data_IF_008780738688
#
_entry.id   IF_008780738688
#
_cell.length_a   1.000
_cell.length_b   1.000
_cell.length_c   1.000
_cell.angle_alpha   90.00
_cell.angle_beta   90.00
_cell.angle_gamma   90.00
#
_symmetry.space_group_name_H-M   'P 1'
#
loop_
_entity.id
_entity.type
_entity.pdbx_description
1 polymer ?
#
# COMPACT_ATOMS: atom_id res chain seq x y z
N UNK A 1 21.10 -8.82 -15.43
CA UNK A 1 21.08 -8.08 -15.66
C UNK A 1 19.41 -7.49 -15.48
N UNK A 2 18.57 -7.01 -13.78
CA UNK A 2 17.49 -6.29 -14.66
C UNK A 2 16.94 -5.55 -15.08
N UNK A 3 16.39 -5.03 -16.29
CA UNK A 3 16.87 -3.62 -16.90
C UNK A 3 15.87 -2.63 -15.66
N UNK A 4 15.89 -1.41 -15.59
CA UNK A 4 15.64 -0.59 -15.41
C UNK A 4 13.86 -0.60 -15.04
N UNK A 5 13.47 -0.24 -16.57
CA UNK A 5 12.01 -0.72 -17.00
C UNK A 5 11.60 -1.65 -16.11
N UNK A 6 11.78 -3.46 -16.10
CA UNK A 6 11.65 -4.21 -15.24
C UNK A 6 11.51 -3.83 -13.61
N UNK A 7 12.02 -2.99 -12.92
CA UNK A 7 11.96 -2.67 -11.80
C UNK A 7 10.65 -1.55 -11.72
N UNK A 8 10.56 -0.66 -12.59
CA UNK A 8 9.16 0.30 -12.41
C UNK A 8 8.22 -0.83 -12.32
N UNK A 9 7.88 -1.77 -12.95
CA UNK A 9 6.91 -2.49 -13.49
C UNK A 9 7.03 -3.46 -11.78
N UNK A 10 7.76 -4.20 -11.54
CA UNK A 10 7.25 -5.07 -10.23
C UNK A 10 6.53 -4.26 -8.95
N UNK A 11 6.51 -2.43 -9.09
CA UNK A 11 6.44 -1.39 -7.87
C UNK A 11 4.98 -1.21 -7.84
N UNK A 12 4.31 -1.77 -9.32
CA UNK A 12 3.08 -0.86 -10.15
C UNK A 12 2.41 -2.08 -9.60
N UNK A 13 2.91 -3.43 -10.05
CA UNK A 13 2.13 -4.53 -9.73
C UNK A 13 1.42 -4.73 -8.59
N UNK A 14 2.83 -4.89 -8.06
CA UNK A 14 2.53 -5.03 -6.35
C UNK A 14 1.76 -3.97 -5.54
N UNK A 15 1.70 -2.49 -5.98
CA UNK A 15 0.76 -1.94 -5.59
C UNK A 15 -0.73 -1.74 -5.96
N UNK A 16 -1.09 -2.46 -7.01
CA UNK A 16 -2.15 -2.74 -7.65
C UNK A 16 -2.64 -3.95 -6.56
N UNK A 17 -1.98 -5.08 -6.59
CA UNK A 17 -2.13 -6.39 -5.49
C UNK A 17 -2.52 -5.65 -4.05
N UNK A 18 -2.39 -4.41 -3.55
CA UNK A 18 -2.40 -4.42 -2.58
C UNK A 18 -3.68 -3.21 -2.45
N UNK A 19 -3.91 -2.96 -3.61
CA UNK A 19 -4.74 -1.39 -3.50
C UNK A 19 -6.07 -2.32 -3.65
N UNK A 20 -6.11 -3.10 -5.06
CA UNK A 20 -7.70 -3.56 -5.62
C UNK A 20 -7.52 -5.00 -5.59
N UNK A 21 -6.65 -5.93 -5.10
CA UNK A 21 -7.32 -7.73 -4.70
C UNK A 21 -7.71 -7.74 -3.87
N UNK A 22 -9.09 -8.00 -3.37
CA UNK A 22 -9.99 -8.16 -2.47
C UNK A 22 -9.12 -9.47 -1.47
N UNK A 23 -9.17 -8.53 -0.71
CA UNK A 23 -8.53 -9.26 0.67
C UNK A 23 -7.19 -9.83 0.68
N UNK A 24 -6.39 -9.71 0.01
CA UNK A 24 -4.82 -9.95 -0.18
C UNK A 24 -4.14 -9.32 0.75
N UNK A 25 -4.58 -7.89 0.94
CA UNK A 25 -3.86 -6.71 1.39
C UNK A 25 -3.79 -6.91 3.12
N UNK A 26 -4.89 -7.31 3.79
CA UNK A 26 -5.86 -6.89 4.91
C UNK A 26 -6.81 -5.93 4.98
N UNK A 27 -6.64 -5.12 3.89
CA UNK A 27 -7.38 -3.89 4.15
C UNK A 27 -9.31 -3.97 3.36
N UNK A 28 -9.59 -3.29 4.42
CA UNK A 28 -11.43 -3.22 4.35
C UNK A 28 -11.74 -2.08 2.92
N UNK A 29 -12.32 -2.73 2.11
CA UNK A 29 -12.70 -2.12 0.89
C UNK A 29 -13.41 -0.61 0.76
N UNK A 30 -13.60 -0.19 1.99
CA UNK A 30 -13.84 1.26 2.17
C UNK A 30 -12.38 2.28 2.54
N UNK A 31 -11.60 1.66 3.17
CA UNK A 31 -10.24 1.60 3.41
C UNK A 31 -9.53 2.20 2.40
N UNK A 32 -9.62 1.09 1.02
CA UNK A 32 -8.58 1.38 0.30
C UNK A 32 -8.90 2.47 -0.90
N UNK A 33 -10.50 3.20 -0.61
CA UNK A 33 -10.74 4.23 -1.51
C UNK A 33 -10.82 5.36 -0.78
N UNK A 34 -10.03 5.53 0.61
CA UNK A 34 -10.09 6.97 1.15
C UNK A 34 -8.73 6.98 2.00
N UNK A 35 -8.44 8.24 1.94
CA UNK A 35 -6.86 8.82 3.02
C UNK A 35 -7.34 8.33 4.29
N UNK A 36 -6.44 8.18 5.19
CA UNK A 36 -6.12 7.93 6.35
C UNK A 36 -6.29 9.34 6.53
N UNK A 37 -5.60 10.16 6.29
CA UNK A 37 -5.21 11.67 6.80
C UNK A 37 -6.18 12.70 5.76
N UNK A 38 -6.71 13.72 6.07
CA UNK A 38 -7.35 14.42 4.75
C UNK A 38 -8.31 15.24 5.19
N UNK A 39 -9.31 15.64 4.57
CA UNK A 39 -10.02 16.63 4.70
C UNK A 39 -11.94 16.54 4.85
N UNK A 40 -12.20 15.47 4.73
CA UNK A 40 -13.67 14.71 4.27
C UNK A 40 -13.62 14.62 2.76
N UNK A 41 -15.17 14.72 2.75
CA UNK A 41 -15.84 13.97 1.45
C UNK A 41 -15.40 12.83 0.88
N UNK A 42 -16.01 12.50 -0.01
CA UNK A 42 -15.92 10.91 -1.07
C UNK A 42 -14.59 9.81 -1.00
N UNK A 43 -13.29 10.53 -0.94
CA UNK A 43 -12.17 10.13 -0.49
C UNK A 43 -11.27 10.85 0.49
N UNK A 44 -11.42 11.21 1.21
CA UNK A 44 -11.01 11.92 2.73
C UNK A 44 -10.11 12.28 1.97
N UNK A 45 -10.14 13.51 0.62
CA UNK A 45 -9.30 14.28 0.09
C UNK A 45 -9.78 15.40 -0.41
N UNK A 46 -8.49 16.30 0.35
CA UNK A 46 -8.91 17.90 -0.73
C UNK A 46 -7.53 18.41 -0.71
N UNK A 47 -7.14 18.68 -2.01
CA UNK A 47 -5.50 19.56 -2.50
C UNK A 47 -5.62 20.79 -1.69
N UNK A 48 -6.61 21.79 -1.30
CA UNK A 48 -6.64 22.87 -0.73
C UNK A 48 -5.95 22.39 0.64
N UNK A 49 -6.11 21.82 1.86
CA UNK A 49 -6.17 20.85 2.70
C UNK A 49 -5.52 19.56 3.04
N UNK A 50 -5.05 19.51 2.57
CA UNK A 50 -3.31 18.42 2.57
C UNK A 50 -3.18 18.42 3.90
N UNK A 51 -2.25 17.18 4.12
CA UNK A 51 -2.24 17.01 5.71
C UNK A 51 -0.99 17.82 5.53
N UNK A 52 -1.28 18.00 7.43
CA UNK A 52 -0.55 19.22 7.38
C UNK A 52 -0.80 20.50 7.73
N UNK A 53 -1.71 20.88 7.00
CA UNK A 53 -3.12 22.02 6.66
C UNK A 53 -4.08 22.07 7.54
N UNK A 54 -4.13 23.02 7.94
CA UNK A 54 -5.35 23.36 8.83
C UNK A 54 -6.70 22.70 8.25
N UNK A 55 -7.54 22.12 9.30
CA UNK A 55 -9.00 21.38 9.07
C UNK A 55 -8.79 20.06 7.91
N UNK A 56 -7.39 19.74 7.98
CA UNK A 56 -7.19 18.32 7.93
C UNK A 56 -7.01 17.33 9.25
N UNK A 57 -7.41 16.14 9.48
CA UNK A 57 -7.49 15.25 10.73
C UNK A 57 -7.09 14.08 9.83
N UNK A 58 -6.14 13.34 10.84
CA UNK A 58 -5.80 11.75 10.80
C UNK A 58 -7.14 10.78 11.27
N UNK A 59 -7.01 9.71 10.36
CA UNK A 59 -8.21 8.89 11.09
C UNK A 59 -7.18 7.86 12.72
N UNK A 60 -8.07 6.99 13.19
CA UNK A 60 -7.81 6.59 14.26
C UNK A 60 -7.12 5.58 14.45
N UNK A 61 -6.60 4.63 13.22
CA UNK A 61 -6.35 3.52 12.93
C UNK A 61 -5.67 3.63 11.51
N UNK A 62 -4.11 4.66 11.22
CA UNK A 62 -3.63 4.45 10.03
C UNK A 62 -3.24 2.86 9.49
N UNK A 63 -3.43 1.66 10.15
CA UNK A 63 -2.79 0.20 9.59
C UNK A 63 -4.07 -0.24 8.92
N UNK A 64 -5.01 0.21 9.00
CA UNK A 64 -6.45 0.08 8.37
C UNK A 64 -6.59 0.35 6.98
N UNK A 65 -5.96 1.48 7.10
CA UNK A 65 -5.76 2.00 5.36
C UNK A 65 -4.94 1.72 4.36
N UNK A 66 -5.04 1.72 3.11
CA UNK A 66 -4.07 1.84 1.87
C UNK A 66 -3.19 3.23 1.59
N UNK A 67 -4.13 3.95 1.80
CA UNK A 67 -3.41 5.66 1.23
C UNK A 67 -3.64 6.14 2.49
N UNK A 68 -2.47 7.15 2.53
CA UNK A 68 -2.65 7.80 3.72
C UNK A 68 -2.13 9.46 3.80
N UNK A 69 -2.52 9.95 2.63
CA UNK A 69 -2.97 11.74 2.28
C UNK A 69 -3.60 11.67 0.66
N UNK A 70 -3.65 10.70 -0.03
CA UNK A 70 -4.19 10.60 -1.36
C UNK A 70 -3.06 10.33 -2.38
N UNK A 71 -1.76 10.99 -2.19
CA UNK A 71 -0.59 10.92 -2.53
C UNK A 71 0.32 9.46 -2.59
N UNK A 72 0.70 9.23 -1.20
CA UNK A 72 1.09 8.59 -0.20
C UNK A 72 0.66 7.19 0.35
N UNK A 73 1.24 6.20 0.38
CA UNK A 73 0.90 4.61 1.14
C UNK A 73 0.64 4.65 2.35
N UNK A 74 -0.02 4.22 3.52
CA UNK A 74 0.58 4.01 4.98
C UNK A 74 1.50 2.63 4.74
N UNK A 75 2.05 3.31 6.31
CA UNK A 75 3.30 2.21 6.39
C UNK A 75 2.52 0.77 6.31
N UNK A 76 1.39 0.56 6.69
CA UNK A 76 0.84 -0.84 6.26
C UNK A 76 0.83 -1.50 4.90
N UNK A 77 0.57 -0.04 4.02
CA UNK A 77 0.60 -0.57 2.73
C UNK A 77 2.08 -0.98 2.09
N UNK A 78 2.74 -0.03 2.38
CA UNK A 78 4.11 -0.41 2.19
C UNK A 78 4.66 -1.91 2.58
N UNK A 79 4.69 -2.03 4.38
CA UNK A 79 4.75 -3.37 4.48
C UNK A 79 3.90 -4.57 3.86
N UNK A 80 3.27 -4.57 3.32
CA UNK A 80 1.68 -5.36 2.79
C UNK A 80 2.69 -5.45 1.53
N UNK A 81 3.07 -4.76 0.35
CA UNK A 81 3.62 -4.81 -0.89
C UNK A 81 5.29 -5.05 -0.79
N UNK A 82 5.81 -4.76 0.34
CA UNK A 82 7.14 -5.06 0.27
C UNK A 82 7.50 -6.61 0.20
N UNK A 83 6.34 -7.48 1.34
CA UNK A 83 6.40 -8.57 1.65
C UNK A 83 5.67 -9.05 -0.36
N UNK A 84 4.52 -8.87 -0.62
CA UNK A 84 4.25 -9.50 -1.92
C UNK A 84 5.61 -9.11 -2.90
N UNK A 85 6.51 -8.09 -3.29
CA UNK A 85 7.94 -8.16 -4.04
C UNK A 85 8.51 -9.07 -3.36
N UNK A 86 9.28 -9.52 -2.32
CA UNK A 86 10.16 -10.41 -1.33
C UNK A 86 9.66 -12.27 -1.67
N UNK A 87 8.45 -11.99 -1.53
CA UNK A 87 7.60 -13.32 -1.05
C UNK A 87 6.55 -13.94 -2.55
N UNK A 88 6.51 -12.92 -3.06
CA UNK A 88 4.71 -13.29 -4.15
C UNK A 88 5.22 -13.47 -5.32
N UNK A 89 6.70 -13.81 -5.49
CA UNK A 89 7.26 -14.40 -6.80
C UNK A 89 7.26 -13.15 -7.88
N UNK A 90 7.57 -11.90 -7.70
CA UNK A 90 7.50 -11.02 -8.22
C UNK A 90 8.79 -10.69 -9.09
N UNK A 91 10.14 -10.33 -7.98
CA UNK A 91 10.74 -10.30 -8.34
C UNK A 91 11.58 -11.97 -9.40
N UNK A 92 11.99 -11.68 -10.34
CA UNK A 92 12.55 -12.87 -11.59
C UNK A 92 14.01 -12.17 -11.84
N UNK A 93 14.82 -12.97 -11.89
CA UNK A 93 14.89 -14.42 -10.52
C UNK A 93 14.93 -13.68 -9.41
N UNK A 94 14.44 -14.17 -8.39
CA UNK A 94 14.20 -14.18 -7.29
C UNK A 94 15.97 -13.65 -6.48
N UNK A 95 15.74 -12.41 -6.14
CA UNK A 95 17.48 -12.80 -5.69
C UNK A 95 17.33 -12.70 -3.95
N UNK A 96 16.10 -12.92 -3.64
CA UNK A 96 16.44 -13.48 -2.32
C UNK A 96 15.91 -14.69 -1.87
N UNK A 97 16.54 -15.83 -1.51
CA UNK A 97 16.18 -16.78 -1.01
C UNK A 97 15.42 -17.07 0.32
N UNK A 98 14.72 -16.77 0.47
CA UNK A 98 13.60 -17.11 1.69
C UNK A 98 13.37 -18.34 1.96
N UNK A 99 14.09 -18.92 2.82
CA UNK A 99 13.44 -20.33 3.26
C UNK A 99 12.03 -20.01 3.81
N UNK A 100 11.31 -20.83 3.21
CA UNK A 100 9.74 -20.87 3.93
C UNK A 100 9.62 -21.57 5.18
N UNK A 101 9.54 -21.05 5.93
CA UNK A 101 9.03 -21.21 7.43
C UNK A 101 7.53 -21.80 6.78
N UNK A 102 7.41 -22.69 6.66
CA UNK A 102 5.57 -23.50 7.11
C UNK A 102 5.43 -23.25 8.19
N UNK A 103 4.16 -22.62 8.66
CA UNK A 103 3.44 -23.04 9.67
C UNK A 103 3.42 -22.24 10.79
N UNK A 104 3.79 -20.51 10.70
CA UNK A 104 2.77 -19.91 11.85
C UNK A 104 1.91 -19.23 11.54
N UNK A 105 0.94 -19.19 11.61
CA UNK A 105 -0.65 -18.44 12.15
C UNK A 105 -0.53 -17.29 12.87
#
# INVERSE_FOLDING_TARGET
MASSASLLLLFVVAASHVCCSHGQGGFDEDSTHKACCGAGGKYNYDVRRACGVEGAAVCADPSAYVSWDGIHMTQAAYKAMSRLIYHGRYLQPQILSFREKNGQT
#
